data_IF_436502537497
#
_entry.id   IF_436502537497
#
_cell.length_a   1.000
_cell.length_b   1.000
_cell.length_c   1.000
_cell.angle_alpha   90.00
_cell.angle_beta   90.00
_cell.angle_gamma   90.00
#
_symmetry.space_group_name_H-M   'P 1'
#
loop_
_entity.id
_entity.type
_entity.pdbx_description
1 polymer ?
#
# COMPACT_ATOMS: atom_id res chain seq x y z
N UNK A 1 -35.75 -20.76 14.73
CA UNK A 1 -35.15 -19.85 15.33
C UNK A 1 -33.95 -20.50 15.95
N UNK A 2 -32.89 -21.38 15.33
CA UNK A 2 -31.39 -21.89 16.15
C UNK A 2 -30.57 -21.31 15.22
N UNK A 3 -30.92 -20.95 13.62
CA UNK A 3 -30.41 -20.31 12.63
C UNK A 3 -29.78 -18.38 12.97
N UNK A 4 -30.86 -18.09 13.56
CA UNK A 4 -30.60 -17.11 13.97
C UNK A 4 -30.40 -16.65 15.29
N UNK A 5 -29.51 -17.51 16.06
CA UNK A 5 -29.03 -17.11 17.10
C UNK A 5 -27.48 -17.53 16.48
N UNK A 6 -27.07 -18.54 15.28
CA UNK A 6 -25.68 -18.98 15.38
C UNK A 6 -25.14 -17.66 14.75
N UNK A 7 -25.97 -17.16 13.78
CA UNK A 7 -25.30 -15.96 12.88
C UNK A 7 -25.10 -14.49 14.03
N UNK A 8 -25.85 -14.50 15.19
CA UNK A 8 -25.86 -13.19 15.57
C UNK A 8 -24.78 -13.79 17.08
N UNK A 9 -24.22 -15.05 16.97
CA UNK A 9 -22.96 -15.24 17.70
C UNK A 9 -22.20 -15.22 17.00
N UNK A 10 -21.98 -15.99 15.34
CA UNK A 10 -20.93 -15.69 14.77
C UNK A 10 -20.66 -13.81 14.56
N UNK A 11 -21.51 -13.08 14.50
CA UNK A 11 -21.09 -11.65 14.32
C UNK A 11 -21.02 -11.15 15.28
N UNK A 12 -21.04 -11.69 16.55
CA UNK A 12 -20.91 -11.10 18.20
C UNK A 12 -19.30 -11.77 18.00
N UNK A 13 -18.90 -12.77 17.92
CA UNK A 13 -17.57 -13.45 17.88
C UNK A 13 -16.20 -12.49 17.31
N UNK A 14 -17.00 -12.38 15.59
CA UNK A 14 -16.22 -11.65 15.08
C UNK A 14 -15.77 -10.05 15.71
N UNK A 15 -17.53 -9.56 16.21
CA UNK A 15 -17.15 -7.60 16.54
C UNK A 15 -16.08 -7.75 17.64
N UNK A 16 -16.10 -8.93 18.84
CA UNK A 16 -15.36 -9.01 19.79
C UNK A 16 -13.56 -9.14 19.73
N UNK A 17 -13.70 -10.19 18.83
CA UNK A 17 -12.40 -10.35 17.75
C UNK A 17 -11.30 -9.44 17.52
N UNK A 18 -12.70 -8.40 16.45
CA UNK A 18 -11.99 -7.20 16.06
C UNK A 18 -11.83 -6.17 16.80
N UNK A 19 -12.41 -6.07 17.71
CA UNK A 19 -12.20 -5.12 18.91
C UNK A 19 -10.37 -5.22 19.43
N UNK A 20 -10.45 -6.82 19.97
CA UNK A 20 -9.18 -7.31 20.79
C UNK A 20 -8.23 -7.22 20.02
N UNK A 21 -8.15 -7.72 18.84
CA UNK A 21 -7.17 -6.99 17.34
C UNK A 21 -7.25 -5.38 17.47
N UNK A 22 -8.27 -5.18 17.27
CA UNK A 22 -7.87 -3.26 17.14
C UNK A 22 -7.22 -2.96 18.46
N UNK A 23 -7.77 -3.18 19.99
CA UNK A 23 -6.92 -2.79 20.81
C UNK A 23 -5.69 -3.28 20.85
N UNK A 24 -5.33 -4.40 20.74
CA UNK A 24 -3.66 -5.29 20.50
C UNK A 24 -2.91 -4.19 19.63
N UNK A 25 -3.64 -3.44 18.51
CA UNK A 25 -2.89 -2.52 17.42
C UNK A 25 -2.82 -1.28 17.66
N UNK A 26 -3.51 -0.79 18.19
CA UNK A 26 -4.25 1.14 18.82
C UNK A 26 -2.92 1.62 18.95
N UNK A 27 -1.86 1.04 19.25
CA UNK A 27 -0.43 1.97 19.10
C UNK A 27 0.42 1.68 17.97
N UNK A 28 0.39 1.22 17.44
CA UNK A 28 0.82 0.25 16.11
C UNK A 28 1.22 1.25 15.30
N UNK A 29 2.44 1.69 14.25
CA UNK A 29 1.93 2.19 13.35
C UNK A 29 2.62 1.63 11.94
N UNK A 30 1.18 1.02 11.10
CA UNK A 30 1.10 0.55 9.91
C UNK A 30 2.23 0.83 8.93
N UNK A 31 2.09 0.05 7.92
CA UNK A 31 3.29 0.30 6.87
C UNK A 31 2.67 0.14 5.23
N UNK A 32 2.63 0.79 4.80
CA UNK A 32 1.89 1.13 3.61
C UNK A 32 2.87 0.94 2.29
N UNK A 33 3.19 -0.09 1.93
CA UNK A 33 4.07 -0.12 -0.15
C UNK A 33 3.32 0.05 -1.41
N UNK A 34 3.60 0.88 -1.70
CA UNK A 34 3.51 1.22 -3.48
C UNK A 34 4.45 0.48 -4.48
N UNK A 35 3.98 -1.13 -4.77
CA UNK A 35 4.58 -1.94 -5.67
C UNK A 35 3.72 -2.45 -6.87
N UNK A 36 4.98 -2.40 -8.09
CA UNK A 36 4.30 -3.34 -9.28
C UNK A 36 5.63 -3.44 -9.96
N UNK A 37 5.34 -5.15 -10.34
CA UNK A 37 6.46 -5.58 -11.45
C UNK A 37 6.44 -5.31 -12.95
N UNK A 38 7.34 -4.50 -13.53
CA UNK A 38 7.20 -3.96 -14.71
C UNK A 38 7.57 -5.25 -15.69
N UNK A 39 8.01 -6.43 -15.29
CA UNK A 39 8.33 -7.65 -15.95
C UNK A 39 7.32 -8.98 -16.43
N UNK A 40 5.99 -8.07 -15.40
CA UNK A 40 4.63 -8.97 -15.77
C UNK A 40 4.38 -8.51 -16.88
N UNK A 41 4.00 -9.24 -17.98
CA UNK A 41 4.04 -9.86 -18.86
C UNK A 41 2.26 -8.84 -19.53
N UNK A 42 1.57 -9.38 -18.26
CA UNK A 42 -0.12 -9.26 -18.79
C UNK A 42 -0.42 -7.57 -17.94
N UNK A 43 0.41 -7.69 -16.86
CA UNK A 43 0.51 -5.89 -16.40
C UNK A 43 0.55 -4.79 -17.18
N UNK A 44 2.25 -5.06 -18.08
CA UNK A 44 2.46 -4.12 -18.98
C UNK A 44 1.54 -4.54 -20.18
N UNK A 45 0.65 -5.54 -20.99
CA UNK A 45 -0.45 -5.53 -21.94
C UNK A 45 -1.22 -4.30 -21.50
N UNK A 46 -1.84 -4.58 -20.09
CA UNK A 46 -3.08 -3.55 -19.47
C UNK A 46 -2.19 -2.27 -19.00
N UNK A 47 -0.82 -2.04 -19.09
CA UNK A 47 -0.75 -0.17 -19.26
C UNK A 47 -0.59 -0.08 -20.67
N UNK A 48 -0.45 -0.71 -21.67
CA UNK A 48 -0.24 -0.51 -22.90
C UNK A 48 -1.89 -0.54 -23.48
N UNK A 49 -2.75 -1.07 -23.18
CA UNK A 49 -4.12 -0.72 -23.89
C UNK A 49 -4.78 0.13 -23.36
N UNK A 50 -4.56 1.02 -21.85
CA UNK A 50 -4.45 1.75 -21.10
C UNK A 50 -3.77 3.30 -21.54
N UNK A 51 -3.31 3.13 -22.09
CA UNK A 51 -2.19 4.43 -22.69
C UNK A 51 -3.00 4.97 -23.78
N UNK A 52 -2.96 3.86 -24.68
CA UNK A 52 -3.52 3.95 -25.92
C UNK A 52 -4.98 4.13 -25.98
N UNK A 53 -5.85 3.74 -24.75
CA UNK A 53 -7.41 4.60 -24.52
C UNK A 53 -7.23 6.08 -24.10
N UNK A 54 -6.24 6.36 -23.63
CA UNK A 54 -5.81 7.51 -22.71
C UNK A 54 -5.41 8.37 -23.99
N UNK A 55 -4.65 8.27 -25.01
CA UNK A 55 -4.37 9.10 -25.72
C UNK A 55 -5.56 9.24 -27.54
N UNK A 56 -5.89 8.32 -27.04
CA UNK A 56 -7.26 8.61 -27.87
C UNK A 56 -8.51 9.18 -27.80
N UNK A 57 -8.38 9.35 -26.24
CA UNK A 57 -9.27 10.26 -25.62
C UNK A 57 -9.31 11.60 -25.28
N UNK A 58 -7.69 11.82 -25.21
CA UNK A 58 -7.03 12.90 -24.62
C UNK A 58 -6.03 13.87 -25.66
N UNK A 59 -6.35 14.50 -26.28
CA UNK A 59 -5.51 15.62 -27.36
C UNK A 59 -4.53 16.29 -26.74
N UNK A 60 -4.38 15.95 -25.39
CA UNK A 60 -3.33 16.69 -24.80
C UNK A 60 -1.82 16.09 -24.31
N UNK A 61 -1.07 16.81 -24.67
CA UNK A 61 0.46 16.00 -24.32
C UNK A 61 1.10 15.71 -23.23
N UNK A 62 1.52 14.44 -23.16
CA UNK A 62 1.65 13.97 -21.88
C UNK A 62 3.09 14.14 -21.73
N UNK A 63 3.55 14.88 -19.87
CA UNK A 63 4.55 14.83 -19.93
C UNK A 63 5.77 13.93 -19.76
N UNK A 64 7.20 14.70 -20.14
CA UNK A 64 7.86 14.18 -21.28
C UNK A 64 8.64 12.74 -20.35
N UNK A 65 8.35 12.80 -18.93
CA UNK A 65 8.96 11.77 -18.73
C UNK A 65 7.46 10.37 -17.72
N UNK A 66 6.72 10.89 -17.97
CA UNK A 66 5.04 10.42 -17.43
C UNK A 66 5.59 8.90 -17.85
N UNK A 67 5.62 8.54 -18.72
CA UNK A 67 5.68 7.42 -19.13
C UNK A 67 6.74 6.49 -19.99
N UNK A 68 7.98 6.69 -18.95
CA UNK A 68 9.24 6.01 -18.96
C UNK A 68 9.05 4.85 -18.68
N UNK A 69 10.07 3.79 -18.98
CA UNK A 69 9.96 2.38 -18.74
C UNK A 69 10.71 1.94 -17.21
N UNK A 70 11.48 3.27 -17.29
CA UNK A 70 12.47 3.31 -15.26
C UNK A 70 11.66 3.52 -14.55
N UNK A 71 10.36 3.61 -14.27
CA UNK A 71 9.51 4.22 -13.74
C UNK A 71 8.81 3.46 -12.75
N UNK A 72 8.81 2.34 -13.71
CA UNK A 72 7.92 0.77 -13.14
C UNK A 72 9.16 -0.60 -13.07
N UNK A 73 9.94 -0.12 -12.96
CA UNK A 73 11.14 -1.37 -13.21
C UNK A 73 11.26 -1.68 -11.67
N UNK A 74 10.78 -3.19 -11.88
CA UNK A 74 11.66 -3.64 -10.02
C UNK A 74 12.50 -4.54 -10.42
N UNK A 75 13.78 -3.40 -9.82
CA UNK A 75 15.16 -4.81 -9.17
C UNK A 75 15.22 -5.70 -7.85
N UNK A 76 13.83 -5.35 -7.59
CA UNK A 76 13.89 -6.69 -6.14
C UNK A 76 14.17 -5.44 -4.75
N UNK A 77 13.60 -3.82 -4.98
CA UNK A 77 13.72 -3.00 -4.01
C UNK A 77 13.21 -3.47 -3.03
N UNK A 78 11.50 -3.72 -2.73
CA UNK A 78 10.53 -4.17 -2.03
C UNK A 78 11.34 -5.25 -1.15
N UNK A 79 12.31 -6.30 -1.15
CA UNK A 79 12.40 -7.17 -0.73
C UNK A 79 13.85 -6.84 0.39
N UNK A 80 14.43 -6.00 -0.33
CA UNK A 80 15.55 -4.95 0.78
C UNK A 80 14.56 -4.25 1.67
N UNK A 81 13.81 -3.36 1.31
CA UNK A 81 12.74 -2.35 2.04
C UNK A 81 12.54 -3.24 3.26
N UNK A 82 11.82 -4.26 3.20
CA UNK A 82 10.98 -5.13 3.98
C UNK A 82 11.96 -5.53 5.30
N UNK A 83 13.24 -6.02 4.55
CA UNK A 83 14.52 -6.40 5.45
C UNK A 83 15.32 -5.10 6.42
N UNK A 84 14.98 -4.16 5.55
CA UNK A 84 14.92 -2.40 6.54
C UNK A 84 14.45 -2.50 7.58
N UNK A 85 12.73 -2.71 7.10
CA UNK A 85 11.76 -2.42 8.45
C UNK A 85 12.05 -3.60 9.03
N UNK A 86 12.38 -4.81 9.03
CA UNK A 86 12.42 -5.84 9.89
C UNK A 86 13.46 -5.25 11.30
N UNK A 87 14.35 -4.98 10.28
CA UNK A 87 15.58 -4.39 11.28
C UNK A 87 15.68 -2.74 12.02
N UNK A 88 15.23 -1.86 11.49
CA UNK A 88 15.06 -0.81 11.63
C UNK A 88 14.11 -0.32 12.46
N UNK A 89 12.88 -1.11 12.35
CA UNK A 89 11.37 -0.96 12.87
C UNK A 89 10.62 -1.94 13.74
N UNK A 90 11.67 -2.97 14.02
CA UNK A 90 10.99 -4.18 14.19
C UNK A 90 9.58 -4.25 15.15
N UNK A 91 9.16 -2.73 16.09
CA UNK A 91 7.72 -3.19 16.65
C UNK A 91 6.27 -2.56 15.40
N UNK A 92 7.08 -2.29 14.25
CA UNK A 92 6.02 -1.41 13.38
C UNK A 92 4.32 -2.23 13.33
N UNK A 93 3.45 -2.09 12.81
CA UNK A 93 2.12 -2.61 13.26
C UNK A 93 2.58 -3.34 11.75
N UNK A 94 1.04 -3.70 10.85
CA UNK A 94 0.85 -4.49 9.93
C UNK A 94 1.02 -3.72 8.26
N UNK A 95 1.23 -4.52 7.70
CA UNK A 95 2.35 -4.20 6.55
C UNK A 95 0.90 -4.59 5.45
N UNK A 96 0.91 -3.21 4.54
CA UNK A 96 0.27 -3.57 3.21
C UNK A 96 0.90 -2.89 2.17
N UNK A 97 0.97 -3.53 1.17
CA UNK A 97 1.66 -3.82 -0.14
C UNK A 97 0.24 -3.69 -1.18
N UNK A 98 0.15 -2.72 -1.53
CA UNK A 98 -1.15 -1.94 -2.50
C UNK A 98 -0.32 -2.17 -4.22
N UNK A 99 -1.33 -2.96 -4.62
CA UNK A 99 -0.62 -3.32 -5.64
C UNK A 99 -1.78 -3.32 -7.22
N UNK A 100 -1.18 -3.89 -8.36
CA UNK A 100 -2.13 -3.54 -9.40
C UNK A 100 -2.14 -5.20 -9.96
N UNK A 101 -2.94 -6.64 -8.98
CA UNK A 101 -3.24 -7.76 -9.52
C UNK A 101 -2.03 -8.10 -9.36
N UNK A 102 -1.14 -7.90 -8.25
CA UNK A 102 0.59 -8.93 -8.71
C UNK A 102 0.69 -9.08 -7.35
N UNK A 103 1.53 -9.80 -7.33
CA UNK A 103 1.80 -10.82 -6.13
C UNK A 103 3.34 -10.99 -6.23
N UNK A 104 4.49 -10.88 -5.40
CA UNK A 104 6.07 -10.96 -5.26
C UNK A 104 6.28 -12.55 -5.31
N UNK A 105 6.38 -13.12 -6.05
CA UNK A 105 6.67 -14.48 -5.70
C UNK A 105 7.26 -14.94 -5.05
N UNK A 106 8.42 -14.08 -4.13
CA UNK A 106 9.36 -14.47 -2.98
C UNK A 106 9.16 -14.08 -1.64
N UNK A 107 7.13 -13.20 -2.11
CA UNK A 107 6.63 -12.97 -0.48
C UNK A 107 6.11 -14.07 -0.06
N UNK A 108 5.80 -14.58 0.97
CA UNK A 108 4.73 -15.34 2.47
C UNK A 108 4.25 -14.46 2.56
N UNK A 109 2.86 -14.28 2.57
CA UNK A 109 1.95 -13.82 3.36
C UNK A 109 2.10 -14.38 4.71
N UNK A 110 1.84 -13.68 5.06
CA UNK A 110 1.65 -13.81 6.80
C UNK A 110 1.07 -13.28 7.84
N UNK A 111 0.93 -13.64 9.27
CA UNK A 111 -0.21 -12.85 9.27
C UNK A 111 -0.10 -11.01 9.89
N UNK A 112 0.53 -10.50 9.03
CA UNK A 112 1.72 -8.90 9.58
C UNK A 112 2.03 -8.44 7.86
N UNK A 113 1.58 -9.11 6.97
CA UNK A 113 1.16 -8.79 5.71
C UNK A 113 0.04 -9.09 4.77
N UNK A 114 -0.83 -7.87 4.29
CA UNK A 114 -1.54 -8.37 3.11
C UNK A 114 -1.36 -7.42 2.11
N UNK A 115 -1.77 -7.99 1.16
CA UNK A 115 -1.39 -7.67 -0.18
C UNK A 115 -2.63 -6.91 -0.86
N UNK A 116 -2.53 -5.86 -1.03
CA UNK A 116 -4.37 -4.41 -1.58
C UNK A 116 -4.21 -4.44 -3.17
N UNK A 117 -5.62 -4.71 -3.41
CA UNK A 117 -5.58 -4.63 -5.17
C UNK A 117 -5.57 -2.81 -5.01
N UNK A 118 -5.81 -2.08 -6.28
CA UNK A 118 -5.96 -0.76 -6.25
C UNK A 118 -7.25 -0.81 -6.46
N UNK A 119 -7.83 -1.70 -7.20
CA UNK A 119 -9.35 -1.94 -7.21
C UNK A 119 -10.14 -1.74 -5.93
N UNK A 120 -9.42 -2.58 -4.80
CA UNK A 120 -10.49 -2.67 -3.36
C UNK A 120 -10.40 -1.54 -2.67
N UNK A 121 -9.42 -0.61 -2.59
CA UNK A 121 -9.68 0.83 -2.41
C UNK A 121 -10.04 2.02 -3.30
N UNK A 122 -9.73 2.06 -4.60
CA UNK A 122 -10.18 2.79 -5.61
C UNK A 122 -11.98 2.86 -6.01
N UNK A 123 -12.27 3.86 -6.16
CA UNK A 123 -13.68 3.80 -6.89
C UNK A 123 -14.08 3.11 -8.31
N UNK A 124 -15.16 2.05 -8.37
CA UNK A 124 -15.52 0.96 -9.32
C UNK A 124 -14.99 1.54 -10.60
N UNK A 125 -15.07 3.16 -11.05
CA UNK A 125 -15.28 3.42 -12.13
C UNK A 125 -13.89 3.28 -12.22
N UNK A 126 -12.87 3.57 -12.11
CA UNK A 126 -11.67 3.78 -12.22
C UNK A 126 -10.73 2.02 -12.59
N UNK A 127 -10.87 2.12 -14.20
CA UNK A 127 -10.38 0.66 -14.57
C UNK A 127 -8.91 0.12 -14.34
N UNK A 128 -7.93 1.62 -14.67
CA UNK A 128 -6.60 1.38 -14.67
C UNK A 128 -6.00 2.40 -14.72
N UNK A 129 -5.47 2.09 -13.24
CA UNK A 129 -4.47 3.71 -12.68
C UNK A 129 -2.89 3.35 -12.68
N UNK A 130 -2.11 4.58 -13.36
CA UNK A 130 -0.20 3.74 -13.66
C UNK A 130 0.25 4.89 -12.96
N UNK A 131 -0.68 6.02 -11.96
CA UNK A 131 -0.08 7.23 -11.60
C UNK A 131 -0.16 6.65 -9.91
N UNK A 132 1.58 6.36 -9.42
CA UNK A 132 1.60 6.47 -7.59
C UNK A 132 0.76 7.58 -6.93
N UNK A 133 0.81 8.75 -7.18
CA UNK A 133 0.14 10.32 -7.09
C UNK A 133 -1.43 9.92 -6.67
N UNK A 134 -2.26 9.31 -7.65
CA UNK A 134 -3.51 8.82 -7.61
C UNK A 134 -3.49 8.25 -6.98
N UNK A 135 -2.79 6.63 -6.85
CA UNK A 135 -3.09 5.66 -5.41
C UNK A 135 -3.20 5.99 -4.12
N UNK A 136 -2.19 6.99 -4.40
CA UNK A 136 -1.93 7.35 -2.57
C UNK A 136 -3.14 8.23 -2.58
N UNK A 137 -3.98 8.96 -3.05
CA UNK A 137 -4.93 9.35 -2.60
C UNK A 137 -5.99 8.46 -1.91
N UNK A 138 -5.86 7.36 -2.09
CA UNK A 138 -6.67 6.23 -1.62
C UNK A 138 -6.41 5.52 -0.57
N UNK A 139 -4.96 5.24 -0.26
CA UNK A 139 -4.56 4.41 1.30
C UNK A 139 -5.80 4.54 1.77
N UNK A 140 -6.46 5.81 2.10
CA UNK A 140 -7.17 5.68 3.40
C UNK A 140 -8.28 5.13 3.26
N UNK A 141 -8.54 4.19 2.02
CA UNK A 141 -9.47 3.30 1.94
C UNK A 141 -8.71 1.58 2.36
N UNK A 142 -7.83 1.62 2.69
CA UNK A 142 -7.18 0.32 3.11
C UNK A 142 -7.90 -0.46 4.12
N UNK A 143 -8.61 -1.42 4.05
CA UNK A 143 -9.53 -1.80 5.84
C UNK A 143 -8.73 -2.06 6.31
N UNK A 144 -8.50 -1.73 7.82
CA UNK A 144 -8.32 -1.64 8.92
C UNK A 144 -6.81 -1.00 8.95
N UNK A 145 -6.69 -0.36 8.17
CA UNK A 145 -5.42 0.67 8.19
C UNK A 145 -5.63 1.48 9.38
N UNK A 146 -4.63 1.46 10.19
CA UNK A 146 -4.60 2.22 11.43
C UNK A 146 -4.35 3.25 11.27
N UNK A 147 -4.67 4.72 12.14
CA UNK A 147 -4.55 5.50 11.88
C UNK A 147 -3.38 6.59 11.72
N UNK A 148 -2.28 6.26 12.69
CA UNK A 148 -1.36 6.45 12.64
C UNK A 148 -0.37 4.94 11.41
N UNK A 149 -0.11 5.66 10.34
CA UNK A 149 0.88 4.53 9.22
C UNK A 149 1.91 5.65 8.61
N UNK A 150 3.05 4.77 7.78
CA UNK A 150 4.04 5.44 7.26
C UNK A 150 3.44 4.92 5.90
N UNK A 151 3.94 5.51 4.64
CA UNK A 151 3.98 5.29 3.10
C UNK A 151 4.93 5.41 3.14
N UNK A 152 5.36 4.59 2.04
CA UNK A 152 6.96 4.75 1.22
C UNK A 152 6.69 3.83 0.13
N UNK A 153 7.52 4.23 -1.07
CA UNK A 153 7.47 3.23 -2.20
C UNK A 153 8.79 2.57 -2.01
N UNK A 154 8.99 1.76 -2.83
CA UNK A 154 9.28 0.12 -2.41
C UNK A 154 10.82 0.55 -2.68
N UNK A 155 11.15 1.83 -3.44
CA UNK A 155 12.65 2.23 -2.87
C UNK A 155 13.00 3.15 -2.15
N UNK A 156 12.34 3.32 -1.11
CA UNK A 156 12.52 4.40 -0.07
C UNK A 156 12.57 3.25 0.95
N UNK A 157 13.67 3.01 1.77
CA UNK A 157 14.52 2.16 3.00
C UNK A 157 14.50 3.00 3.92
N UNK A 158 14.49 2.25 5.18
CA UNK A 158 14.71 2.91 6.51
C UNK A 158 16.48 2.82 6.89
N UNK A 159 17.03 3.30 7.01
CA UNK A 159 18.61 3.86 7.03
C UNK A 159 18.87 4.05 8.60
N UNK A 160 18.39 3.79 9.75
CA UNK A 160 18.09 3.58 11.06
C UNK A 160 17.09 3.36 11.79
N UNK A 161 17.30 3.00 13.18
CA UNK A 161 16.26 2.52 14.06
C UNK A 161 15.51 4.32 14.22
N UNK A 162 13.79 3.83 13.73
CA UNK A 162 12.66 4.43 14.26
C UNK A 162 12.64 5.03 15.76
N UNK A 163 12.34 6.62 15.67
CA UNK A 163 11.77 6.82 17.02
C UNK A 163 10.32 7.04 16.32
N UNK A 164 9.18 6.42 17.05
CA UNK A 164 7.76 6.85 16.66
C UNK A 164 7.46 8.52 17.30
N UNK A 165 7.96 8.45 18.44
CA UNK A 165 7.43 9.91 19.32
C UNK A 165 7.78 10.88 18.54
N UNK A 166 9.21 10.62 17.76
CA UNK A 166 9.67 11.92 16.77
C UNK A 166 8.88 12.19 15.31
N UNK A 167 8.50 11.13 14.93
CA UNK A 167 7.64 10.77 13.53
C UNK A 167 6.04 11.37 13.93
N UNK A 168 5.23 11.48 14.99
CA UNK A 168 4.06 11.40 15.10
C UNK A 168 3.80 12.60 15.96
N UNK A 169 4.49 13.23 16.82
CA UNK A 169 4.69 14.33 17.94
C UNK A 169 3.37 14.92 17.84
N UNK A 170 2.56 15.52 18.57
CA UNK A 170 1.44 16.53 18.58
C UNK A 170 1.05 16.23 17.43
N UNK A 171 0.21 14.86 16.61
CA UNK A 171 -0.69 14.57 16.30
C UNK A 171 -0.41 15.58 14.50
N UNK A 172 0.70 16.07 14.78
CA UNK A 172 1.20 16.28 13.59
C UNK A 172 1.97 15.44 12.12
N UNK A 173 1.94 15.62 11.10
CA UNK A 173 2.25 14.77 9.89
C UNK A 173 3.52 15.44 9.90
N UNK A 174 4.44 14.69 9.79
CA UNK A 174 5.91 15.44 9.14
C UNK A 174 6.41 14.80 7.78
N UNK A 175 6.28 15.90 6.95
CA UNK A 175 7.07 15.15 5.30
C UNK A 175 8.33 16.02 5.85
N UNK A 176 9.32 15.22 5.16
CA UNK A 176 10.65 15.57 5.53
C UNK A 176 11.16 15.49 3.81
N UNK A 177 11.08 16.65 3.18
CA UNK A 177 12.24 16.99 1.97
C UNK A 177 13.35 18.09 2.21
N UNK A 178 14.32 16.56 1.74
CA UNK A 178 15.96 17.80 2.28
C UNK A 178 16.40 17.99 1.04
N UNK A 179 15.97 19.37 0.37
CA UNK A 179 16.37 19.73 -0.37
C UNK A 179 18.16 19.91 -0.66
N UNK A 180 18.04 19.08 -0.95
CA UNK A 180 19.60 19.45 -1.72
C UNK A 180 20.19 20.40 -2.27
N UNK A 181 20.96 21.32 -1.52
CA UNK A 181 21.65 22.62 -2.35
C UNK A 181 22.37 22.05 -3.65
#
# INVERSE_FOLDING_TARGET
>A
QKKIILNKFICFWNRNYKKKLMEKYKNQVDIVYLWVNSNDKDWQKKRVESFESFLKKNKKDIALFSNTDGRFRDNGELAFNLRSLEKFFPEHGHVYIVTDEQKPDWLETRDKVTIIDHQDIMPKKVTSIFASSNIETYIHHIPNLSEKFIYLNDDVFFGAPVNIDWWFKDKLKYFFSKKTH
#
